data_IF_425689309779
#
_entry.id   IF_425689309779
#
_cell.length_a   1.000
_cell.length_b   1.000
_cell.length_c   1.000
_cell.angle_alpha   90.00
_cell.angle_beta   90.00
_cell.angle_gamma   90.00
#
_symmetry.space_group_name_H-M   'P 1'
#
loop_
_entity.id
_entity.type
_entity.pdbx_description
1 polymer ?
#
# COMPACT_ATOMS: atom_id res chain seq x y z
N UNK A 1 -3.10 13.43 -15.24
CA UNK A 1 -4.50 13.00 -14.72
C UNK A 1 -4.89 13.66 -13.56
N UNK A 2 -5.85 14.38 -14.32
CA UNK A 2 -7.08 14.96 -12.77
C UNK A 2 -7.98 14.05 -11.81
N UNK A 3 -7.49 13.62 -11.29
CA UNK A 3 -8.38 13.10 -10.48
C UNK A 3 -9.14 14.52 -9.05
N UNK A 4 -10.54 13.87 -9.20
CA UNK A 4 -11.58 14.77 -8.10
C UNK A 4 -10.98 14.66 -6.80
N UNK A 5 -11.33 15.44 -5.46
CA UNK A 5 -11.17 15.74 -4.61
C UNK A 5 -12.20 14.47 -4.00
N UNK A 6 -13.22 13.81 -4.99
CA UNK A 6 -14.31 12.87 -4.19
C UNK A 6 -13.09 11.41 -4.78
N UNK A 7 -11.87 11.10 -4.79
CA UNK A 7 -11.67 10.03 -5.23
C UNK A 7 -11.15 9.82 -3.64
N UNK A 8 -11.59 8.55 -3.26
CA UNK A 8 -11.34 7.86 -1.91
C UNK A 8 -10.75 6.34 -2.22
N UNK A 9 -9.65 6.08 -2.52
CA UNK A 9 -8.63 5.12 -2.76
C UNK A 9 -8.93 3.77 -0.88
N UNK A 10 -8.74 3.06 -1.03
CA UNK A 10 -9.11 2.13 0.22
C UNK A 10 -7.59 1.21 0.17
N UNK A 11 -7.26 1.22 1.40
CA UNK A 11 -6.25 -0.36 1.99
C UNK A 11 -6.15 -1.24 0.87
N UNK A 12 -5.19 -1.63 0.24
CA UNK A 12 -5.38 -3.31 -0.36
C UNK A 12 -5.19 -3.32 -1.76
N UNK A 13 -5.77 -1.48 -2.25
CA UNK A 13 -6.55 -1.74 -3.51
C UNK A 13 -4.78 -1.21 -4.20
N UNK A 14 -4.84 -1.30 -5.68
CA UNK A 14 -4.11 -1.26 -6.74
C UNK A 14 -4.37 -0.62 -7.73
N UNK A 15 -3.48 0.44 -8.08
CA UNK A 15 -3.86 1.71 -8.89
C UNK A 15 -2.24 1.29 -9.75
N UNK A 16 -2.35 1.99 -10.90
CA UNK A 16 -1.16 2.38 -12.17
C UNK A 16 -0.80 4.07 -11.07
N UNK A 17 0.16 4.31 -10.61
CA UNK A 17 0.94 5.41 -10.48
C UNK A 17 2.26 5.76 -10.67
N UNK A 18 2.62 6.87 -10.86
CA UNK A 18 3.86 7.86 -11.45
C UNK A 18 4.45 7.71 -9.90
N UNK A 19 5.46 7.11 -9.79
CA UNK A 19 6.56 7.57 -8.66
C UNK A 19 7.52 7.98 -9.34
N UNK A 20 8.21 9.17 -8.93
CA UNK A 20 8.94 10.05 -8.93
C UNK A 20 10.34 9.54 -7.90
N UNK A 21 11.14 8.94 -8.46
CA UNK A 21 12.55 8.04 -7.58
C UNK A 21 13.86 9.47 -7.85
N UNK A 22 14.63 9.58 -7.05
CA UNK A 22 15.91 9.58 -7.22
C UNK A 22 16.85 9.16 -6.96
N UNK A 23 17.54 8.62 -7.22
CA UNK A 23 19.19 7.56 -7.29
C UNK A 23 18.38 6.58 -7.62
N UNK A 24 18.84 5.54 -7.10
CA UNK A 24 18.18 3.95 -6.80
C UNK A 24 16.77 3.83 -6.41
N UNK A 25 16.15 4.79 -6.27
CA UNK A 25 14.71 4.67 -5.91
C UNK A 25 14.19 4.44 -7.32
N UNK A 26 12.89 3.54 -7.33
CA UNK A 26 12.22 3.11 -8.63
C UNK A 26 11.43 4.69 -8.70
N UNK A 27 11.82 5.01 -10.37
CA UNK A 27 11.16 5.64 -11.20
C UNK A 27 10.68 5.23 -12.05
N UNK A 28 9.33 5.88 -12.47
CA UNK A 28 8.15 5.68 -13.48
C UNK A 28 6.46 5.42 -13.42
N UNK A 29 5.97 4.58 -14.44
CA UNK A 29 4.80 3.94 -14.03
C UNK A 29 4.69 2.63 -13.77
N UNK A 30 4.11 2.39 -12.35
CA UNK A 30 4.14 0.84 -11.56
C UNK A 30 2.49 0.68 -11.28
N UNK A 31 2.40 -0.64 -10.99
CA UNK A 31 1.34 -0.62 -10.08
C UNK A 31 1.76 -0.29 -8.73
N UNK A 32 1.02 0.30 -7.80
CA UNK A 32 1.37 0.24 -6.28
C UNK A 32 0.27 0.41 -5.77
N UNK A 33 0.15 -0.64 -4.60
CA UNK A 33 -0.85 -0.93 -3.64
C UNK A 33 -0.73 0.29 -2.44
N UNK A 34 -2.42 0.68 -2.36
CA UNK A 34 -2.83 1.45 -1.59
C UNK A 34 -2.15 1.37 0.18
N UNK A 35 -1.22 1.96 0.47
CA UNK A 35 -0.75 1.39 1.86
C UNK A 35 -1.63 2.30 3.58
N UNK A 36 -1.34 3.63 2.75
CA UNK A 36 -1.96 4.33 4.09
C UNK A 36 -3.57 3.95 4.41
N UNK A 37 -3.79 4.04 5.54
CA UNK A 37 -5.54 3.94 6.69
C UNK A 37 -6.00 5.27 5.65
N UNK A 38 -7.48 3.79 5.54
CA UNK A 38 -8.54 4.58 5.11
C UNK A 38 -9.36 6.13 5.20
N UNK A 39 -8.56 6.41 6.46
CA UNK A 39 -9.18 8.27 6.72
C UNK A 39 -7.82 9.23 6.09
N UNK A 40 -6.85 8.54 6.20
CA UNK A 40 -5.71 9.67 5.18
C UNK A 40 -6.54 9.49 3.84
N UNK A 41 -6.30 8.24 3.11
CA UNK A 41 -6.91 8.05 1.76
C UNK A 41 -8.05 9.08 1.54
N UNK A 42 -8.78 8.92 2.37
CA UNK A 42 -10.35 10.08 2.06
C UNK A 42 -9.83 11.55 2.21
N UNK A 43 -9.15 12.06 2.82
CA UNK A 43 -9.09 13.14 3.31
C UNK A 43 -7.54 14.22 3.26
N UNK A 44 -6.52 13.24 3.26
CA UNK A 44 -5.08 13.97 2.15
C UNK A 44 -4.99 13.95 0.96
N UNK A 45 -4.53 15.11 0.44
CA UNK A 45 -4.54 15.00 -1.29
C UNK A 45 -3.05 14.11 -1.75
N UNK A 46 -2.06 13.49 -0.84
CA UNK A 46 -1.69 12.46 -1.19
C UNK A 46 -2.20 11.01 -0.46
N UNK A 47 -1.23 10.03 -1.15
CA UNK A 47 -1.61 8.33 -0.37
C UNK A 47 -0.26 8.50 -0.04
N UNK A 48 -0.50 7.11 0.19
CA UNK A 48 0.65 6.02 0.57
C UNK A 48 0.82 4.71 0.21
N UNK A 49 2.06 4.38 -1.01
CA UNK A 49 1.69 3.16 -1.80
C UNK A 49 3.01 2.74 -1.58
N UNK A 50 2.83 1.62 -1.79
CA UNK A 50 4.16 0.27 -1.81
C UNK A 50 4.13 0.07 -3.28
N UNK A 51 5.14 0.22 -4.07
CA UNK A 51 5.60 -0.15 -5.57
C UNK A 51 5.48 -1.30 -5.83
N UNK A 52 4.93 -1.97 -7.07
CA UNK A 52 5.16 -3.50 -7.11
C UNK A 52 5.92 -3.79 -8.24
N UNK A 53 7.24 -4.55 -8.30
CA UNK A 53 7.56 -5.21 -9.66
C UNK A 53 7.33 -6.10 -10.10
N UNK A 54 8.01 -6.64 -11.08
CA UNK A 54 7.30 -7.96 -11.93
C UNK A 54 8.16 -8.94 -11.42
N UNK A 55 7.64 -10.10 -10.82
CA UNK A 55 8.54 -11.21 -10.21
C UNK A 55 9.60 -11.83 -11.16
N UNK A 56 11.31 -11.32 -11.05
CA UNK A 56 11.75 -11.99 -11.86
C UNK A 56 12.46 -13.72 -11.39
N UNK A 57 12.06 -13.80 -10.09
CA UNK A 57 12.66 -15.32 -9.45
C UNK A 57 13.96 -14.93 -9.18
N UNK A 58 14.35 -13.58 -8.48
CA UNK A 58 15.73 -13.60 -8.28
C UNK A 58 15.72 -13.20 -6.61
N UNK A 59 16.70 -12.94 -6.05
CA UNK A 59 16.78 -13.24 -4.72
C UNK A 59 15.94 -12.58 -3.92
N UNK A 60 14.74 -12.61 -2.99
CA UNK A 60 14.26 -11.79 -2.72
C UNK A 60 14.39 -11.29 -0.99
N UNK A 61 14.16 -10.28 -0.23
CA UNK A 61 14.53 -9.82 0.73
C UNK A 61 12.81 -9.90 1.45
N UNK A 62 13.62 -10.44 2.92
CA UNK A 62 12.21 -10.42 4.31
C UNK A 62 11.36 -9.61 3.40
N UNK A 63 11.52 -8.01 3.40
CA UNK A 63 10.53 -7.33 3.17
C UNK A 63 10.04 -7.41 1.46
N UNK A 64 10.45 -8.25 0.85
CA UNK A 64 9.48 -8.65 -0.35
C UNK A 64 8.35 -9.06 -0.45
N UNK A 65 7.13 -9.32 -0.48
CA UNK A 65 6.09 -10.13 -0.30
C UNK A 65 5.65 -10.53 -2.26
N UNK A 66 5.85 -11.31 -2.49
CA UNK A 66 5.42 -12.43 -3.63
C UNK A 66 3.64 -12.11 -3.99
N UNK A 67 3.47 -11.81 -4.93
CA UNK A 67 1.82 -11.92 -5.43
C UNK A 67 1.52 -12.80 -6.59
N UNK A 68 0.91 -13.34 -6.85
CA UNK A 68 0.65 -14.56 -7.74
C UNK A 68 -0.26 -13.67 -8.51
N UNK A 69 -0.39 -13.64 -9.94
CA UNK A 69 -1.12 -13.38 -10.89
C UNK A 69 -2.87 -14.22 -11.01
N UNK A 70 -2.56 -15.38 -11.05
CA UNK A 70 -4.01 -16.14 -10.84
C UNK A 70 -4.20 -15.73 -9.76
N UNK A 71 -3.84 -15.18 -8.51
CA UNK A 71 -4.96 -14.86 -6.98
C UNK A 71 -5.00 -13.80 -7.02
N UNK A 72 -4.36 -12.82 -7.52
CA UNK A 72 -4.42 -11.47 -7.05
C UNK A 72 -5.32 -10.63 -8.46
N UNK A 73 -5.15 -10.97 -9.60
CA UNK A 73 -5.88 -10.57 -10.49
C UNK A 73 -5.04 -9.34 -11.08
N UNK A 74 -4.01 -9.66 -11.20
CA UNK A 74 -2.74 -8.38 -11.69
C UNK A 74 -2.27 -9.57 -13.32
N UNK A 75 -1.83 -8.90 -14.09
CA UNK A 75 -1.46 -9.08 -15.47
C UNK A 75 0.09 -9.93 -15.09
N UNK A 76 0.50 -9.83 -14.10
CA UNK A 76 2.03 -10.88 -13.74
C UNK A 76 2.50 -10.93 -12.68
N UNK A 77 3.16 -12.07 -12.20
CA UNK A 77 3.46 -12.59 -11.12
C UNK A 77 4.24 -11.27 -10.72
N UNK A 78 4.24 -10.88 -9.25
CA UNK A 78 4.62 -9.38 -8.96
C UNK A 78 5.21 -9.59 -7.55
N UNK A 79 5.80 -9.17 -7.12
CA UNK A 79 6.29 -8.40 -5.65
C UNK A 79 6.09 -7.48 -5.19
N UNK A 80 5.65 -6.93 -3.77
CA UNK A 80 5.38 -5.79 -2.93
C UNK A 80 6.91 -5.57 -2.63
N UNK A 81 7.63 -4.59 -2.80
CA UNK A 81 8.70 -3.82 -2.16
C UNK A 81 8.03 -3.13 -0.85
N UNK A 82 8.33 -3.62 0.44
CA UNK A 82 7.44 -2.96 1.59
C UNK A 82 8.76 -2.42 2.27
N UNK A 83 9.90 -2.30 1.98
CA UNK A 83 10.80 -1.70 2.24
C UNK A 83 10.74 -0.07 1.92
N UNK A 84 9.60 0.28 0.20
CA UNK A 84 10.16 1.55 -0.30
C UNK A 84 8.44 2.16 -0.39
N UNK A 85 7.73 2.72 1.08
CA UNK A 85 6.82 3.22 0.75
C UNK A 85 7.28 4.87 0.51
N UNK A 86 6.12 5.10 -0.37
CA UNK A 86 6.39 6.43 -1.17
C UNK A 86 4.95 7.23 -1.28
N UNK A 87 4.92 8.35 -0.77
CA UNK A 87 3.91 9.54 -0.92
C UNK A 87 3.24 9.94 -1.91
N UNK A 88 2.27 9.65 -2.78
CA UNK A 88 2.08 10.01 -4.13
C UNK A 88 1.01 11.05 -3.92
N UNK A 89 1.42 11.85 -4.85
CA UNK A 89 -0.46 12.71 -4.98
C UNK A 89 -1.21 12.27 -5.90
N UNK A 90 -2.33 12.34 -5.23
CA UNK A 90 -3.42 11.72 -6.22
C UNK A 90 -3.72 12.08 -7.45
N UNK A 91 -3.00 13.13 -7.93
CA UNK A 91 -3.47 13.49 -9.50
C UNK A 91 -2.32 12.69 -10.53
N UNK A 92 -1.44 11.84 -9.79
CA UNK A 92 -0.25 10.61 -10.07
C UNK A 92 -0.91 9.59 -10.08
N UNK A 93 -1.86 9.30 -9.48
CA UNK A 93 -2.53 7.89 -9.36
C UNK A 93 -3.84 7.48 -10.86
N UNK A 94 -3.19 7.07 -11.21
CA UNK A 94 -4.05 6.55 -12.72
C UNK A 94 -5.08 5.49 -12.75
N UNK A 95 -5.20 4.50 -13.01
CA UNK A 95 -6.65 3.68 -13.12
C UNK A 95 -6.22 2.37 -11.88
N UNK A 96 -7.02 1.47 -11.75
CA UNK A 96 -7.74 0.80 -11.29
C UNK A 96 -7.06 -0.89 -11.78
N UNK A 97 -6.21 -1.58 -11.15
CA UNK A 97 -6.08 -2.41 -11.45
C UNK A 97 -6.90 -3.39 -10.55
N UNK A 98 -6.53 -4.08 -9.56
CA UNK A 98 -6.85 -5.15 -8.71
C UNK A 98 -7.05 -4.81 -7.31
N UNK A 99 -7.49 -5.62 -5.87
CA UNK A 99 -7.45 -5.48 -4.64
C UNK A 99 -6.90 -6.46 -4.56
N UNK A 100 -5.42 -6.68 -3.97
CA UNK A 100 -4.82 -7.42 -3.14
C UNK A 100 -5.82 -9.07 -2.27
N UNK A 101 -5.58 -10.16 -1.86
CA UNK A 101 -6.62 -10.67 -1.13
C UNK A 101 -6.27 -10.21 0.20
N UNK A 102 -6.95 -10.84 0.78
CA UNK A 102 -6.39 -10.31 2.50
C UNK A 102 -5.17 -11.19 3.07
N UNK A 103 -4.88 -12.34 2.67
CA UNK A 103 -3.86 -13.31 2.64
C UNK A 103 -2.90 -12.58 2.40
N UNK A 104 -2.60 -12.02 1.25
CA UNK A 104 -1.68 -10.96 0.70
C UNK A 104 -1.29 -9.78 1.66
N UNK A 105 -2.40 -9.43 1.90
CA UNK A 105 -2.74 -7.88 2.76
C UNK A 105 -1.65 -8.35 4.20
N UNK A 106 -1.96 -9.49 4.65
CA UNK A 106 -1.09 -9.59 6.21
C UNK A 106 0.00 -9.66 5.58
N UNK A 107 0.40 -10.43 4.69
CA UNK A 107 2.19 -10.84 4.28
C UNK A 107 2.59 -9.14 4.35
N UNK A 108 2.09 -8.46 3.42
CA UNK A 108 2.70 -6.80 3.47
C UNK A 108 2.59 -6.09 4.47
N UNK A 109 1.56 -6.64 5.60
CA UNK A 109 1.91 -5.97 7.11
C UNK A 109 2.78 -6.34 7.61
N UNK A 110 3.35 -7.64 7.12
CA UNK A 110 4.01 -8.11 8.50
C UNK A 110 5.59 -7.75 7.85
N UNK A 111 5.58 -7.70 5.97
CA UNK A 111 7.16 -7.40 5.68
C UNK A 111 7.52 -5.91 5.93
N UNK A 112 6.06 -4.75 5.66
CA UNK A 112 6.25 -3.54 6.43
C UNK A 112 6.74 -3.19 8.14
N UNK A 113 6.05 -4.03 9.37
CA UNK A 113 6.88 -4.01 10.34
C UNK A 113 8.10 -4.23 10.46
N UNK A 114 8.47 -5.08 9.66
CA UNK A 114 10.32 -5.57 9.44
C UNK A 114 11.16 -4.77 8.74
N UNK A 115 10.25 -4.17 7.99
CA UNK A 115 11.05 -3.10 7.08
C UNK A 115 11.36 -1.55 7.69
N UNK A 116 9.76 -1.19 8.63
CA UNK A 116 10.61 -0.04 9.66
C UNK A 116 11.42 -0.49 10.86
N UNK A 117 11.34 -1.71 11.03
CA UNK A 117 11.42 -2.02 12.49
C UNK A 117 11.12 -1.31 13.76
N UNK A 118 10.09 -0.72 13.67
CA UNK A 118 9.22 0.25 14.45
C UNK A 118 8.38 -0.52 15.58
N UNK A 119 8.36 -1.56 15.12
CA UNK A 119 7.74 -2.56 16.11
C UNK A 119 8.63 -2.96 17.50
N UNK A 120 9.75 -2.92 17.64
CA UNK A 120 10.54 -2.95 18.21
C UNK A 120 10.80 -2.18 19.30
N UNK A 121 10.57 -1.10 19.24
CA UNK A 121 10.12 -0.20 20.04
C UNK A 121 8.69 -0.30 21.04
N UNK A 122 7.69 -1.17 20.83
CA UNK A 122 6.40 -1.14 21.45
C UNK A 122 6.75 -2.21 22.42
N UNK A 123 5.88 -2.06 23.03
CA UNK A 123 5.43 -3.64 24.46
C UNK A 123 4.17 -3.92 23.95
N UNK A 124 3.69 -4.79 24.75
CA UNK A 124 2.42 -6.05 23.73
C UNK A 124 1.01 -4.90 24.05
N UNK A 125 0.87 -3.91 25.19
CA UNK A 125 -0.24 -3.26 25.29
C UNK A 125 0.09 -2.23 24.40
N UNK A 126 1.05 -1.60 23.83
CA UNK A 126 0.70 -0.36 22.87
C UNK A 126 0.73 -1.57 21.48
N UNK A 127 1.12 -2.38 21.29
CA UNK A 127 0.65 -3.11 19.74
C UNK A 127 -0.87 -3.23 19.75
N UNK A 128 -1.39 -3.71 21.05
CA UNK A 128 -2.92 -4.03 21.05
C UNK A 128 -3.91 -2.97 21.04
N UNK A 129 -3.56 -1.69 21.82
CA UNK A 129 -3.98 -0.59 21.48
C UNK A 129 -3.92 0.22 19.98
N UNK A 130 -2.82 0.22 19.35
CA UNK A 130 -2.68 0.46 18.67
C UNK A 130 -3.12 -0.51 16.85
N UNK A 131 -3.27 -2.01 17.18
CA UNK A 131 -3.95 -2.44 16.49
C UNK A 131 -5.81 -2.27 16.17
N UNK A 132 -6.19 -1.94 17.46
CA UNK A 132 -7.19 -1.45 17.60
C UNK A 132 -7.66 -0.07 16.88
N UNK A 133 -6.95 0.82 17.23
CA UNK A 133 -7.24 2.24 16.67
C UNK A 133 -6.74 2.22 15.18
N UNK A 134 -5.89 0.95 14.82
CA UNK A 134 -5.64 1.24 13.27
C UNK A 134 -7.15 0.38 12.66
N UNK A 135 -7.53 -0.74 12.90
CA UNK A 135 -9.24 -1.27 12.43
C UNK A 135 -9.89 -0.05 12.73
N UNK A 136 -9.98 0.73 13.75
CA UNK A 136 -11.60 1.66 13.51
C UNK A 136 -11.05 3.10 12.62
N UNK A 137 -9.59 2.98 12.53
CA UNK A 137 -9.30 4.26 11.09
C UNK A 137 -9.84 3.54 10.21
N UNK A 138 -9.82 2.57 9.75
CA UNK A 138 -10.20 1.63 8.19
C UNK A 138 -11.62 1.17 8.20
N UNK A 139 -12.47 1.09 9.44
CA UNK A 139 -13.86 0.94 9.60
C UNK A 139 -14.94 1.76 9.78
N UNK A 140 -14.43 3.10 9.79
CA UNK A 140 -14.94 4.33 10.06
C UNK A 140 -15.39 5.05 8.49
N UNK A 141 -13.99 4.93 8.47
CA UNK A 141 -14.00 5.85 6.72
C UNK A 141 -14.79 4.81 5.82
N UNK A 142 -15.37 3.77 5.67
CA UNK A 142 -16.23 3.00 4.70
C UNK A 142 -17.76 3.44 4.99
N UNK A 143 -18.38 3.89 6.22
CA UNK A 143 -19.32 4.08 6.78
C UNK A 143 -20.18 5.08 6.99
N UNK A 144 -19.02 6.13 6.47
CA UNK A 144 -19.56 7.91 6.89
C UNK A 144 -18.98 8.90 5.59
N UNK A 145 -20.16 9.39 4.81
CA UNK A 145 -19.72 10.29 3.98
C UNK A 145 -18.84 11.75 4.71
N UNK A 146 -17.65 11.59 3.85
CA UNK A 146 -16.50 12.35 4.58
C UNK A 146 -17.82 14.09 4.02
N UNK A 147 -17.55 14.58 4.89
CA UNK A 147 -17.96 16.27 5.65
C UNK A 147 -16.94 16.91 4.70
#
# INVERSE_FOLDING_TARGET
>A
MNRDQSFHPLIGEVYWMRFDGNGSEMSGTFPGVIFQNNVGNAFSPCIVALPLCRNRKTQHLPTHVEVSAEKSGLRHDSVVLAESPRTIDKTYVGNYITKLPDETMKNVAVASLLASSCIAYLDEEMIRNTFAEARRLNEDSMGSSPC
#
